data_IF_789012152555
#
_entry.id   IF_789012152555
#
_cell.length_a   1.000
_cell.length_b   1.000
_cell.length_c   1.000
_cell.angle_alpha   90.00
_cell.angle_beta   90.00
_cell.angle_gamma   90.00
#
_symmetry.space_group_name_H-M   'P 1'
#
loop_
_entity.id
_entity.type
_entity.pdbx_description
1 polymer ?
#
# COMPACT_ATOMS: atom_id res chain seq x y z
N UNK A 1 -26.43 -18.15 5.96
CA UNK A 1 -27.11 -17.25 6.69
C UNK A 1 -26.27 -16.13 6.35
N UNK A 2 -27.10 -14.70 6.25
CA UNK A 2 -26.54 -13.82 4.99
C UNK A 2 -26.39 -12.75 6.00
N UNK A 3 -25.04 -12.54 6.82
CA UNK A 3 -24.73 -11.38 7.91
C UNK A 3 -24.75 -9.93 6.99
N UNK A 4 -25.98 -9.20 7.56
CA UNK A 4 -25.77 -7.77 6.15
C UNK A 4 -25.26 -7.01 7.42
N UNK A 5 -23.72 -6.36 7.05
CA UNK A 5 -22.62 -5.73 7.56
C UNK A 5 -23.64 -4.41 7.60
N UNK A 6 -24.37 -3.27 8.61
CA UNK A 6 -24.67 -2.54 8.48
C UNK A 6 -23.49 -1.17 8.83
N UNK A 7 -22.93 -0.84 7.43
CA UNK A 7 -22.38 0.10 8.20
C UNK A 7 -23.24 1.81 8.83
N UNK A 8 -23.11 2.29 10.37
CA UNK A 8 -23.84 3.18 10.64
C UNK A 8 -22.99 4.14 10.48
N UNK A 9 -23.84 5.26 9.71
CA UNK A 9 -23.25 6.53 9.45
C UNK A 9 -23.66 7.91 10.48
N UNK A 10 -21.81 8.22 11.06
CA UNK A 10 -21.86 8.88 12.35
C UNK A 10 -21.76 10.56 11.30
N UNK A 11 -23.00 11.26 11.78
CA UNK A 11 -22.93 12.28 11.29
C UNK A 11 -22.07 13.57 12.06
N UNK A 12 -20.89 14.50 11.64
CA UNK A 12 -20.16 14.70 12.22
C UNK A 12 -20.32 16.42 12.14
N UNK A 13 -21.10 16.76 13.13
CA UNK A 13 -21.57 18.32 13.40
C UNK A 13 -20.20 19.35 13.26
N UNK A 14 -20.09 20.14 12.18
CA UNK A 14 -19.21 21.22 12.79
C UNK A 14 -19.86 22.45 13.43
N UNK A 15 -19.21 22.93 14.58
CA UNK A 15 -19.58 24.29 15.39
C UNK A 15 -18.62 24.81 14.59
N UNK A 16 -19.12 25.61 13.95
CA UNK A 16 -18.52 27.25 13.41
C UNK A 16 -18.42 27.91 14.68
N UNK A 17 -17.32 28.58 15.15
CA UNK A 17 -17.34 29.53 15.82
C UNK A 17 -16.64 31.09 15.00
N UNK A 18 -17.57 31.64 15.59
CA UNK A 18 -17.16 32.99 14.08
C UNK A 18 -16.09 33.76 15.36
N UNK A 19 -15.88 34.84 14.22
CA UNK A 19 -15.52 36.16 14.81
C UNK A 19 -13.98 36.61 15.62
N UNK A 20 -13.19 36.77 14.58
CA UNK A 20 -12.75 38.43 14.77
C UNK A 20 -11.68 38.90 13.30
N UNK A 21 -12.18 40.30 13.32
CA UNK A 21 -11.91 40.84 12.58
C UNK A 21 -10.32 42.05 13.16
N UNK A 22 -9.61 41.79 11.86
CA UNK A 22 -8.64 42.33 12.16
C UNK A 22 -7.85 43.39 11.10
N UNK A 23 -7.83 44.70 11.24
CA UNK A 23 -7.47 45.29 10.55
C UNK A 23 -6.03 45.47 9.66
N UNK A 24 -6.19 46.24 8.56
CA UNK A 24 -5.10 46.17 7.36
C UNK A 24 -3.88 47.01 8.36
N UNK A 25 -2.87 47.24 7.64
CA UNK A 25 -1.56 48.09 8.07
C UNK A 25 -0.87 48.07 6.45
N UNK A 26 -1.04 49.05 5.53
CA UNK A 26 -0.51 49.17 4.59
C UNK A 26 1.13 49.82 5.26
N UNK A 27 2.29 48.92 4.28
CA UNK A 27 3.49 49.94 4.21
C UNK A 27 4.33 48.96 3.61
N UNK A 28 5.04 48.76 2.42
CA UNK A 28 5.90 49.80 1.72
C UNK A 28 7.56 49.80 1.63
N UNK A 29 8.21 49.12 0.57
CA UNK A 29 9.46 49.21 0.15
C UNK A 29 10.32 48.24 0.03
N UNK A 30 10.41 47.63 -1.17
CA UNK A 30 11.62 48.03 -1.86
C UNK A 30 12.53 47.55 -1.30
N UNK A 31 13.81 46.24 -2.03
CA UNK A 31 14.83 46.08 -1.92
C UNK A 31 15.14 44.36 -3.14
N UNK A 32 15.83 44.84 -4.03
CA UNK A 32 16.29 43.89 -5.14
C UNK A 32 17.50 43.58 -4.59
N UNK A 33 18.04 42.23 -4.62
CA UNK A 33 19.32 41.69 -4.49
C UNK A 33 18.83 40.05 -5.23
N UNK A 34 19.82 40.10 -6.40
CA UNK A 34 20.34 39.12 -6.95
C UNK A 34 21.25 37.43 -6.45
N UNK A 35 20.97 36.73 -7.20
CA UNK A 35 20.98 35.36 -6.64
C UNK A 35 22.65 35.14 -6.95
N UNK A 36 23.35 34.98 -6.17
CA UNK A 36 25.41 34.08 -6.57
C UNK A 36 24.92 32.94 -6.96
N UNK A 37 26.13 32.45 -7.16
CA UNK A 37 25.43 31.32 -8.03
C UNK A 37 26.38 30.23 -6.93
N UNK A 38 25.98 28.67 -7.25
CA UNK A 38 26.04 27.16 -6.56
C UNK A 38 27.33 27.02 -6.44
N UNK A 39 27.75 26.59 -5.28
CA UNK A 39 29.18 25.68 -5.43
C UNK A 39 28.79 24.06 -5.50
N UNK A 40 29.75 23.31 -6.25
CA UNK A 40 30.01 22.39 -6.65
C UNK A 40 30.53 21.36 -5.52
N UNK A 41 29.92 20.46 -4.98
CA UNK A 41 30.44 19.82 -3.65
C UNK A 41 31.04 18.20 -4.33
N UNK A 42 32.39 18.10 -4.40
CA UNK A 42 32.83 16.31 -5.07
C UNK A 42 32.34 15.43 -4.05
N UNK A 43 31.99 14.29 -4.65
CA UNK A 43 31.97 12.85 -4.51
C UNK A 43 33.08 12.37 -4.04
N UNK A 44 32.96 11.49 -2.81
CA UNK A 44 33.72 11.21 -2.19
C UNK A 44 34.23 9.72 -3.15
N UNK A 45 35.01 8.70 -3.63
CA UNK A 45 35.25 7.56 -4.03
C UNK A 45 35.06 6.69 -3.24
N UNK A 46 35.26 5.70 -3.52
CA UNK A 46 34.92 4.50 -3.01
C UNK A 46 36.21 3.51 -3.07
N UNK A 47 36.84 3.10 -1.81
CA UNK A 47 38.19 2.11 -1.98
C UNK A 47 38.09 0.99 -1.50
N UNK A 48 38.33 0.11 -2.36
CA UNK A 48 38.19 -1.49 -2.34
C UNK A 48 38.95 -2.12 -1.28
N UNK A 49 39.10 -3.22 -0.76
CA UNK A 49 40.16 -3.90 -0.38
C UNK A 49 39.10 -5.34 0.31
N UNK A 50 39.60 -6.15 -0.47
CA UNK A 50 39.76 -7.51 -0.31
C UNK A 50 39.22 -8.27 0.97
N UNK A 51 38.04 -9.57 0.53
CA UNK A 51 38.30 -10.90 1.14
C UNK A 51 39.26 -11.49 1.44
N UNK A 52 39.45 -12.60 2.04
CA UNK A 52 39.77 -13.52 1.96
C UNK A 52 38.84 -15.14 2.29
N UNK A 53 38.83 -16.11 1.88
CA UNK A 53 38.62 -17.43 1.55
C UNK A 53 38.69 -18.66 2.35
N UNK A 54 38.15 -19.65 2.15
CA UNK A 54 38.74 -21.13 2.61
C UNK A 54 37.36 -21.06 4.37
N UNK A 55 36.88 -22.63 4.13
CA UNK A 55 37.39 -23.32 4.22
C UNK A 55 35.61 -24.87 4.03
N UNK A 56 36.28 -25.49 2.77
CA UNK A 56 35.13 -27.01 2.78
C UNK A 56 35.92 -27.87 4.11
N UNK A 57 34.35 -28.40 4.48
CA UNK A 57 34.38 -29.52 5.51
C UNK A 57 33.22 -30.95 4.46
N UNK A 58 33.41 -31.62 4.38
CA UNK A 58 32.74 -32.70 3.54
C UNK A 58 32.43 -33.96 4.70
N UNK A 59 31.33 -33.86 5.03
CA UNK A 59 31.10 -35.50 5.03
C UNK A 59 29.83 -36.22 5.08
N UNK A 60 30.09 -37.58 4.52
CA UNK A 60 29.06 -38.28 3.63
C UNK A 60 28.24 -39.43 4.46
N UNK A 61 26.84 -39.71 4.06
CA UNK A 61 26.11 -40.98 4.34
C UNK A 61 25.52 -41.11 4.94
N UNK A 62 24.46 -41.87 4.67
CA UNK A 62 23.71 -42.44 5.48
C UNK A 62 21.92 -42.57 5.20
N UNK A 63 21.75 -43.73 3.50
CA UNK A 63 20.43 -44.34 3.44
C UNK A 63 19.79 -44.96 4.30
N UNK A 64 18.29 -44.98 4.65
CA UNK A 64 17.58 -46.15 4.65
C UNK A 64 16.26 -46.30 4.38
N UNK A 65 16.00 -46.67 3.75
CA UNK A 65 15.02 -46.75 2.59
C UNK A 65 13.66 -47.15 3.41
N UNK A 66 12.52 -46.94 3.60
CA UNK A 66 11.18 -47.63 4.24
C UNK A 66 10.21 -47.66 3.38
N UNK A 67 9.54 -48.63 3.15
CA UNK A 67 8.49 -48.77 1.53
C UNK A 67 7.27 -48.01 2.29
N UNK A 68 6.05 -47.20 1.51
CA UNK A 68 4.94 -47.30 1.27
C UNK A 68 3.75 -48.07 1.75
N UNK A 69 2.48 -47.86 2.25
CA UNK A 69 1.84 -48.83 1.03
C UNK A 69 1.06 -47.29 0.15
N UNK A 70 0.33 -48.05 -0.81
CA UNK A 70 -0.50 -47.20 -2.14
C UNK A 70 -2.22 -47.16 -1.18
N UNK A 71 -3.13 -46.24 -1.39
CA UNK A 71 -4.36 -46.61 -1.71
C UNK A 71 -4.70 -44.90 -2.40
N UNK A 72 -5.04 -45.02 -3.31
CA UNK A 72 -6.54 -44.50 -4.44
C UNK A 72 -6.67 -43.09 -5.11
N UNK A 73 -6.76 -43.44 -5.90
CA UNK A 73 -7.15 -42.61 -7.15
C UNK A 73 -8.87 -41.78 -6.83
N UNK A 74 -8.96 -40.30 -6.66
CA UNK A 74 -10.08 -39.99 -7.50
C UNK A 74 -9.97 -38.46 -8.04
N UNK A 75 -10.19 -38.87 -9.36
CA UNK A 75 -10.20 -38.37 -10.64
C UNK A 75 -10.68 -36.76 -10.35
N UNK A 76 -10.04 -35.94 -10.45
CA UNK A 76 -10.63 -34.25 -10.72
C UNK A 76 -9.81 -33.56 -11.70
N UNK A 77 -10.57 -33.67 -13.04
CA UNK A 77 -9.96 -33.40 -14.29
C UNK A 77 -9.41 -31.53 -14.11
N UNK A 78 -8.24 -31.57 -14.19
CA UNK A 78 -8.07 -29.80 -14.63
C UNK A 78 -7.16 -29.15 -13.91
N UNK A 79 -5.81 -29.48 -13.57
CA UNK A 79 -4.73 -28.72 -12.96
C UNK A 79 -3.63 -29.14 -13.59
N UNK A 80 -2.81 -28.35 -14.53
CA UNK A 80 -1.87 -28.74 -15.39
C UNK A 80 -0.40 -28.62 -14.59
N UNK A 81 -0.26 -29.34 -13.42
CA UNK A 81 0.98 -29.52 -12.86
C UNK A 81 2.35 -29.03 -13.96
N UNK A 82 2.91 -27.61 -13.81
CA UNK A 82 4.00 -27.39 -14.09
C UNK A 82 5.28 -27.92 -13.04
N UNK A 83 6.15 -28.24 -13.18
CA UNK A 83 7.22 -28.65 -12.35
C UNK A 83 7.50 -27.31 -11.61
N UNK A 84 7.63 -27.31 -10.25
CA UNK A 84 8.33 -26.34 -9.11
C UNK A 84 7.58 -24.62 -9.04
N UNK A 85 6.45 -24.56 -9.98
CA UNK A 85 5.59 -23.06 -9.71
C UNK A 85 4.89 -23.29 -8.41
N UNK A 86 4.47 -22.08 -7.52
CA UNK A 86 3.25 -21.95 -7.31
C UNK A 86 2.04 -22.11 -7.71
N UNK A 87 1.03 -22.51 -6.95
CA UNK A 87 0.05 -23.08 -7.77
C UNK A 87 -1.06 -21.98 -8.11
N UNK A 88 -1.53 -21.32 -8.78
CA UNK A 88 -2.34 -20.34 -8.81
C UNK A 88 -3.37 -20.56 -8.65
N UNK A 89 -3.81 -19.49 -7.24
CA UNK A 89 -5.02 -19.82 -6.50
C UNK A 89 -6.26 -18.53 -7.12
N UNK A 90 -5.99 -17.76 -8.20
CA UNK A 90 -7.18 -16.67 -8.73
C UNK A 90 -8.45 -17.25 -9.42
N UNK A 91 -9.31 -17.12 -8.71
CA UNK A 91 -10.66 -16.79 -8.95
C UNK A 91 -11.50 -16.39 -10.24
N UNK A 92 -10.86 -14.76 -11.01
CA UNK A 92 -11.26 -14.58 -11.46
C UNK A 92 -11.09 -14.33 -13.08
N UNK A 93 -9.71 -14.16 -12.95
CA UNK A 93 -8.95 -14.80 -14.18
C UNK A 93 -8.37 -16.34 -13.98
N UNK A 94 -8.18 -16.93 -15.56
CA UNK A 94 -6.80 -17.53 -15.56
C UNK A 94 -5.62 -17.53 -15.50
N UNK A 95 -4.50 -17.89 -15.22
CA UNK A 95 -2.96 -17.42 -15.34
C UNK A 95 -3.11 -16.95 -17.26
N UNK A 96 -3.61 -17.96 -18.25
CA UNK A 96 -3.62 -17.82 -19.31
C UNK A 96 -3.88 -16.20 -19.80
N UNK A 97 -5.06 -16.20 -19.45
CA UNK A 97 -5.46 -14.38 -19.21
C UNK A 97 -5.30 -13.58 -18.72
N UNK A 98 -4.11 -14.09 -17.35
CA UNK A 98 -3.46 -12.77 -17.21
C UNK A 98 -2.11 -12.94 -17.75
N UNK A 99 -1.27 -13.83 -18.14
CA UNK A 99 -0.13 -13.27 -19.27
C UNK A 99 -0.57 -12.77 -20.48
N UNK A 100 -1.90 -13.01 -21.00
CA UNK A 100 -2.50 -11.87 -21.84
C UNK A 100 -2.86 -10.62 -21.63
N UNK A 101 -2.63 -10.21 -20.96
CA UNK A 101 -2.96 -8.67 -20.02
C UNK A 101 -1.90 -7.95 -20.41
N UNK A 102 -1.66 -6.57 -20.72
CA UNK A 102 -1.03 -5.71 -20.91
C UNK A 102 -0.17 -5.40 -19.17
N UNK A 103 1.58 -5.96 -19.44
CA UNK A 103 1.75 -6.01 -18.40
C UNK A 103 2.95 -4.25 -18.04
N UNK A 104 2.80 -3.57 -19.00
CA UNK A 104 3.30 -2.50 -19.26
C UNK A 104 2.94 -1.21 -17.78
N UNK A 105 4.07 -1.00 -16.92
CA UNK A 105 4.21 -0.47 -15.51
C UNK A 105 3.27 0.83 -15.88
N UNK A 106 2.99 0.91 -15.31
CA UNK A 106 2.73 2.81 -15.30
C UNK A 106 2.52 3.20 -13.80
N UNK A 107 3.10 4.50 -13.15
CA UNK A 107 2.78 5.07 -11.66
C UNK A 107 2.01 6.21 -11.65
N UNK A 108 1.58 6.19 -10.22
CA UNK A 108 -0.04 6.40 -10.06
C UNK A 108 0.87 7.96 -9.18
N UNK A 109 0.08 8.93 -9.76
CA UNK A 109 0.13 10.69 -8.93
C UNK A 109 -1.46 10.86 -8.86
N UNK A 110 -1.59 11.63 -8.02
CA UNK A 110 -3.41 12.19 -8.69
C UNK A 110 -2.56 13.70 -9.61
N UNK A 111 -1.82 14.00 -9.09
CA UNK A 111 -1.49 15.52 -9.52
C UNK A 111 -2.29 16.36 -8.87
N UNK A 112 -2.17 17.64 -9.73
CA UNK A 112 -2.63 19.13 -8.78
C UNK A 112 -3.94 19.64 -9.41
N UNK A 113 -4.10 19.46 -10.49
CA UNK A 113 -5.27 19.41 -11.26
C UNK A 113 -6.45 18.73 -10.85
N UNK A 114 -7.90 19.43 -10.82
CA UNK A 114 -9.08 19.07 -10.33
C UNK A 114 -10.16 19.59 -10.68
N UNK A 115 -11.15 18.56 -10.97
CA UNK A 115 -12.44 18.98 -11.72
C UNK A 115 -13.35 19.66 -10.65
N UNK A 116 -14.50 19.99 -11.49
CA UNK A 116 -15.88 20.97 -10.73
C UNK A 116 -16.24 20.33 -9.24
N UNK A 117 -15.69 19.03 -9.08
CA UNK A 117 -16.39 18.42 -7.98
C UNK A 117 -15.26 18.15 -7.03
N UNK A 118 -14.12 19.43 -7.00
CA UNK A 118 -12.63 19.06 -5.97
C UNK A 118 -11.74 17.98 -6.06
N UNK A 119 -12.05 17.06 -7.35
CA UNK A 119 -11.61 15.57 -7.75
C UNK A 119 -10.36 15.60 -8.26
N UNK A 120 -9.29 14.61 -7.97
CA UNK A 120 -8.31 15.05 -8.78
C UNK A 120 -8.36 14.62 -9.91
N UNK A 121 -7.90 15.12 -11.27
CA UNK A 121 -8.05 14.68 -12.56
C UNK A 121 -7.37 13.55 -13.41
N UNK A 122 -6.18 13.35 -12.83
CA UNK A 122 -5.19 12.39 -12.68
C UNK A 122 -6.21 11.00 -12.33
N UNK A 123 -7.17 11.03 -10.94
CA UNK A 123 -7.70 10.12 -10.35
C UNK A 123 -8.58 9.72 -11.27
N UNK A 124 -9.72 10.44 -11.51
CA UNK A 124 -11.01 10.17 -12.12
C UNK A 124 -10.71 9.57 -13.76
N UNK A 125 -9.46 9.76 -14.07
CA UNK A 125 -9.48 9.07 -15.78
C UNK A 125 -8.71 7.93 -15.44
N UNK A 126 -7.99 7.56 -14.03
CA UNK A 126 -7.56 6.50 -14.10
C UNK A 126 -8.82 5.25 -13.81
N UNK A 127 -9.35 6.10 -12.74
CA UNK A 127 -10.78 5.63 -12.65
C UNK A 127 -11.71 4.93 -13.37
N UNK A 128 -11.92 5.74 -14.61
CA UNK A 128 -12.82 5.48 -15.98
C UNK A 128 -11.95 3.97 -16.27
N UNK A 129 -10.22 3.86 -16.05
CA UNK A 129 -9.84 3.47 -17.54
C UNK A 129 -9.35 2.01 -16.66
N UNK A 130 -9.07 1.70 -15.46
CA UNK A 130 -8.95 0.86 -15.02
C UNK A 130 -9.73 0.26 -13.50
N UNK A 131 -10.52 1.38 -13.23
CA UNK A 131 -11.83 0.47 -11.90
C UNK A 131 -12.51 -0.91 -12.65
N UNK A 132 -12.50 -1.58 -14.32
CA UNK A 132 -12.63 -2.50 -14.23
C UNK A 132 -11.83 -3.58 -13.79
N UNK A 133 -10.63 -3.48 -13.60
CA UNK A 133 -10.20 -4.35 -12.57
C UNK A 133 -9.89 -4.56 -11.38
N UNK A 134 -10.79 -3.73 -10.31
CA UNK A 134 -10.99 -4.07 -8.75
C UNK A 134 -9.55 -2.72 -8.77
N UNK A 135 -9.49 -1.33 -9.06
CA UNK A 135 -8.51 -0.31 -8.65
C UNK A 135 -9.38 0.75 -8.55
N UNK A 136 -9.10 1.12 -7.54
CA UNK A 136 -10.47 2.25 -6.69
C UNK A 136 -8.99 3.83 -6.83
N UNK A 137 -9.27 4.31 -7.65
CA UNK A 137 -8.02 5.99 -7.47
C UNK A 137 -8.67 7.10 -6.57
N UNK A 138 -10.22 6.59 -6.42
CA UNK A 138 -11.46 7.78 -6.07
C UNK A 138 -12.08 7.14 -5.22
N UNK A 139 -12.55 7.64 -4.34
CA UNK A 139 -13.90 7.14 -3.68
C UNK A 139 -15.12 7.33 -4.23
N UNK A 140 -16.14 6.59 -4.32
CA UNK A 140 -17.34 6.98 -4.99
C UNK A 140 -18.34 7.79 -4.76
N UNK A 141 -18.02 8.65 -3.04
CA UNK A 141 -19.04 9.83 -3.03
C UNK A 141 -17.87 10.55 -2.16
N UNK A 142 -18.65 11.99 -2.84
CA UNK A 142 -17.69 13.26 -2.33
C UNK A 142 -17.73 13.61 -0.73
N UNK A 143 -18.73 13.25 -0.22
CA UNK A 143 -18.89 13.51 1.29
C UNK A 143 -18.30 12.96 1.84
N UNK A 144 -17.31 12.21 2.27
CA UNK A 144 -16.70 11.65 3.16
C UNK A 144 -15.32 11.34 2.39
N UNK A 145 -13.83 11.58 3.49
CA UNK A 145 -12.92 11.87 3.68
C UNK A 145 -12.48 10.01 3.80
N UNK A 146 -11.41 9.38 3.38
CA UNK A 146 -11.14 8.31 3.70
C UNK A 146 -9.07 8.31 4.44
N UNK A 147 -9.49 8.41 5.25
CA UNK A 147 -7.85 8.30 6.25
C UNK A 147 -6.97 7.15 5.81
N UNK A 148 -6.05 7.23 5.21
CA UNK A 148 -5.11 5.51 4.89
C UNK A 148 -3.93 6.21 5.19
N UNK A 149 -2.61 5.05 5.41
CA UNK A 149 -1.71 5.29 5.85
C UNK A 149 -1.00 3.83 5.42
N UNK A 150 0.31 4.47 5.14
CA UNK A 150 1.43 3.16 4.40
C UNK A 150 2.35 2.96 5.57
N UNK A 151 2.28 1.39 6.00
CA UNK A 151 3.21 1.53 7.19
C UNK A 151 4.70 0.66 6.76
N UNK A 152 5.53 0.67 6.52
CA UNK A 152 6.90 -0.27 6.07
C UNK A 152 7.55 0.02 7.33
N UNK A 153 7.82 0.53 8.09
CA UNK A 153 8.76 0.50 9.52
C UNK A 153 7.45 1.48 10.23
N UNK A 154 8.37 1.52 11.70
CA UNK A 154 7.32 1.58 12.82
C UNK A 154 8.47 3.11 13.04
N UNK A 155 7.85 4.59 13.44
CA UNK A 155 8.75 5.43 13.93
C UNK A 155 8.17 6.42 14.83
N UNK A 156 7.46 4.94 15.96
CA UNK A 156 6.85 6.07 17.15
C UNK A 156 5.47 6.93 16.89
N UNK A 157 5.27 7.23 15.53
CA UNK A 157 3.87 7.81 15.18
C UNK A 157 2.63 7.13 15.16
N UNK A 158 2.62 5.92 15.03
CA UNK A 158 1.20 4.98 14.66
C UNK A 158 0.43 4.67 15.71
N UNK A 159 0.53 4.66 16.98
CA UNK A 159 -0.29 4.17 17.99
C UNK A 159 -0.27 5.95 18.43
N UNK A 160 0.26 6.73 18.38
CA UNK A 160 -0.29 8.27 18.18
C UNK A 160 -1.48 8.33 17.68
N UNK A 161 -1.58 8.29 16.30
CA UNK A 161 -2.31 8.34 15.23
C UNK A 161 -3.17 7.35 15.98
N UNK A 162 -3.01 5.80 15.89
CA UNK A 162 -4.67 5.25 16.32
C UNK A 162 -5.61 5.54 17.15
N UNK A 163 -4.41 6.43 18.74
CA UNK A 163 -5.20 7.32 19.66
C UNK A 163 -5.92 8.40 19.29
N UNK A 164 -5.56 9.17 18.71
CA UNK A 164 -6.20 10.46 18.25
C UNK A 164 -7.46 9.87 17.14
N UNK A 165 -7.13 8.92 16.33
CA UNK A 165 -8.46 8.80 15.52
C UNK A 165 -9.67 7.60 16.32
N UNK A 166 -9.61 7.06 17.41
CA UNK A 166 -10.69 6.86 18.36
C UNK A 166 -10.60 8.01 19.30
N UNK A 167 -9.93 8.73 19.79
CA UNK A 167 -10.72 10.03 20.77
C UNK A 167 -11.64 10.89 19.70
N UNK A 168 -11.44 10.85 18.42
CA UNK A 168 -12.28 11.48 17.27
C UNK A 168 -13.27 10.54 16.84
N UNK A 169 -13.34 9.42 16.96
CA UNK A 169 -14.14 8.25 16.69
C UNK A 169 -14.60 8.34 15.05
N UNK A 170 -13.03 7.93 14.83
CA UNK A 170 -12.99 7.70 13.65
C UNK A 170 -11.99 6.58 13.02
N UNK A 171 -12.04 6.08 12.12
CA UNK A 171 -11.60 4.88 11.61
C UNK A 171 -10.94 5.32 10.29
N UNK A 172 -9.65 4.92 11.16
CA UNK A 172 -8.52 4.76 10.00
C UNK A 172 -8.26 3.15 8.73
N UNK A 173 -7.43 3.27 7.40
CA UNK A 173 -7.01 2.40 6.92
C UNK A 173 -5.90 2.22 6.79
N UNK A 174 -4.86 1.49 6.83
CA UNK A 174 -3.70 1.15 7.27
C UNK A 174 -3.11 -0.03 6.50
N UNK A 175 -2.17 -0.06 5.17
CA UNK A 175 -1.57 -0.73 4.71
C UNK A 175 -0.29 -1.33 5.21
N UNK A 176 -0.04 -2.24 5.57
CA UNK A 176 1.05 -3.00 6.22
C UNK A 176 2.05 -4.10 5.14
N UNK A 177 3.36 -3.37 5.60
CA UNK A 177 4.40 -4.22 4.76
C UNK A 177 4.71 -5.86 5.75
N UNK A 178 5.31 -6.73 5.30
CA UNK A 178 5.31 -7.92 6.44
C UNK A 178 6.51 -7.72 7.44
N UNK A 179 7.19 -6.80 6.97
CA UNK A 179 8.09 -6.52 7.80
C UNK A 179 7.96 -6.14 8.87
N UNK A 180 6.80 -4.70 8.68
CA UNK A 180 5.86 -4.23 9.31
C UNK A 180 5.52 -4.97 10.39
N UNK A 181 4.73 -5.66 9.71
CA UNK A 181 3.97 -7.06 11.11
C UNK A 181 4.87 -7.81 11.94
N UNK A 182 5.91 -8.09 11.48
CA UNK A 182 6.84 -8.57 12.11
C UNK A 182 7.61 -8.10 13.01
N UNK A 183 7.88 -6.64 13.15
CA UNK A 183 8.46 -5.72 14.07
C UNK A 183 7.72 -4.90 15.01
N UNK A 184 6.29 -4.86 14.52
CA UNK A 184 5.38 -4.43 15.10
C UNK A 184 4.15 -4.90 15.40
N UNK A 185 4.23 -6.57 16.13
CA UNK A 185 2.82 -6.82 15.90
C UNK A 185 1.93 -6.16 16.91
N UNK A 186 1.84 -5.85 17.86
CA UNK A 186 0.89 -5.26 18.89
C UNK A 186 0.53 -4.08 18.64
N UNK A 187 0.87 -3.20 17.26
CA UNK A 187 0.35 -2.34 16.82
C UNK A 187 -0.26 -2.65 15.67
N UNK A 188 0.11 -3.39 15.15
CA UNK A 188 -1.26 -4.28 13.97
C UNK A 188 -1.98 -5.10 14.58
N UNK A 189 -1.86 -5.78 16.02
CA UNK A 189 -3.11 -6.19 17.06
C UNK A 189 -4.11 -4.85 17.28
N UNK A 190 -3.47 -4.24 17.79
CA UNK A 190 -4.17 -2.49 17.93
C UNK A 190 -4.68 -1.95 16.71
N UNK A 191 -4.60 -2.28 15.97
CA UNK A 191 -5.32 -1.66 14.74
C UNK A 191 -6.50 -2.90 14.12
N UNK A 192 -6.56 -3.68 14.22
CA UNK A 192 -7.65 -4.67 13.96
C UNK A 192 -8.46 -4.90 15.28
N UNK A 193 -8.29 -4.65 16.59
CA UNK A 193 -8.78 -4.72 17.87
C UNK A 193 -9.50 -3.99 18.01
N UNK A 194 -9.18 -2.53 17.91
CA UNK A 194 -9.87 -1.32 17.83
C UNK A 194 -11.03 -1.18 16.36
N UNK A 195 -10.76 -1.81 15.52
CA UNK A 195 -12.01 -1.32 14.49
C UNK A 195 -11.58 -0.87 13.08
N UNK A 196 -9.84 -0.53 13.17
CA UNK A 196 -9.53 -0.10 11.74
C UNK A 196 -9.58 -1.15 10.90
N UNK A 197 -9.47 -0.56 9.83
CA UNK A 197 -9.07 -1.49 8.59
C UNK A 197 -7.63 -1.96 8.39
N UNK A 198 -7.34 -3.27 8.04
CA UNK A 198 -6.08 -3.36 7.83
C UNK A 198 -5.57 -3.94 6.10
N UNK A 199 -5.38 -2.94 5.53
CA UNK A 199 -5.17 -3.62 4.48
C UNK A 199 -3.28 -4.21 3.92
N UNK A 200 -3.24 -4.87 2.64
CA UNK A 200 -1.86 -5.40 2.28
C UNK A 200 -1.29 -4.38 1.80
N UNK A 201 0.10 -4.20 1.92
CA UNK A 201 0.99 -3.63 1.36
C UNK A 201 2.34 -4.30 0.66
N UNK A 202 2.25 -5.68 0.29
CA UNK A 202 3.07 -6.64 -0.09
C UNK A 202 4.17 -7.08 0.85
N UNK A 203 4.50 -8.33 0.62
CA UNK A 203 5.92 -8.79 1.56
C UNK A 203 6.84 -8.04 1.60
N UNK A 204 7.72 -7.66 0.11
CA UNK A 204 8.77 -6.88 0.53
C UNK A 204 9.04 -5.74 -0.55
N UNK A 205 7.50 -4.88 -0.12
CA UNK A 205 7.18 -3.74 -1.43
C UNK A 205 7.57 -3.44 -2.61
N UNK A 206 7.96 -4.77 -3.35
CA UNK A 206 8.46 -4.83 -4.79
C UNK A 206 7.43 -3.76 -5.54
N UNK A 207 7.95 -3.29 -6.91
CA UNK A 207 6.94 -2.81 -8.03
C UNK A 207 6.64 -4.46 -8.49
N UNK A 208 4.88 -4.30 -8.43
CA UNK A 208 4.16 -5.62 -9.05
C UNK A 208 4.84 -5.79 -10.65
N UNK A 209 4.77 -4.65 -11.50
CA UNK A 209 4.72 -4.69 -12.98
C UNK A 209 5.96 -5.68 -13.05
N UNK A 210 7.26 -5.78 -12.28
CA UNK A 210 8.18 -6.63 -12.46
C UNK A 210 8.89 -7.79 -11.90
N UNK A 211 7.41 -7.97 -11.51
CA UNK A 211 7.37 -9.45 -10.80
C UNK A 211 6.64 -10.32 -11.74
N UNK A 212 7.03 -11.78 -12.14
CA UNK A 212 5.48 -12.82 -12.73
C UNK A 212 4.73 -13.03 -11.54
N UNK A 213 3.86 -13.96 -12.21
CA UNK A 213 2.35 -14.10 -11.61
C UNK A 213 2.81 -14.86 -10.24
N UNK A 214 3.32 -15.80 -10.08
CA UNK A 214 3.80 -16.34 -8.95
C UNK A 214 4.83 -15.51 -8.41
N UNK A 215 5.63 -14.46 -8.41
CA UNK A 215 6.01 -14.15 -7.64
C UNK A 215 4.84 -12.66 -6.52
N UNK A 216 4.16 -12.26 -8.05
CA UNK A 216 2.85 -11.27 -7.51
C UNK A 216 2.02 -11.76 -6.99
N UNK A 217 1.50 -13.22 -7.14
CA UNK A 217 1.13 -13.60 -6.16
C UNK A 217 1.42 -14.36 -4.79
N UNK A 218 2.49 -14.46 -4.83
CA UNK A 218 3.64 -14.83 -3.30
C UNK A 218 3.55 -13.64 -2.80
N UNK A 219 3.96 -12.33 -2.96
CA UNK A 219 4.00 -10.98 -2.43
C UNK A 219 2.39 -10.48 -2.01
N UNK A 220 1.41 -11.47 -2.48
CA UNK A 220 -0.04 -10.89 -2.01
C UNK A 220 -0.04 -11.32 -0.81
N UNK A 221 -0.03 -12.86 -1.22
CA UNK A 221 -0.91 -14.19 -0.36
C UNK A 221 -0.05 -14.78 0.74
N UNK A 222 1.23 -14.41 0.50
CA UNK A 222 2.32 -14.83 2.10
C UNK A 222 1.63 -13.78 3.17
N UNK A 223 1.79 -12.27 2.86
CA UNK A 223 1.30 -11.75 4.23
C UNK A 223 -0.52 -11.93 4.16
N UNK A 224 -1.37 -11.75 3.52
CA UNK A 224 -2.45 -12.66 3.60
C UNK A 224 -2.50 -13.54 4.69
N UNK A 225 -2.27 -14.70 4.40
CA UNK A 225 -1.79 -16.00 5.24
C UNK A 225 -1.44 -15.42 6.48
N UNK A 226 -0.26 -14.99 6.27
CA UNK A 226 0.72 -14.93 7.86
C UNK A 226 -0.42 -13.70 9.11
N UNK A 227 -1.41 -13.03 8.11
CA UNK A 227 -2.28 -11.96 9.08
C UNK A 227 -3.44 -12.95 9.40
N UNK A 228 -4.37 -14.26 8.47
CA UNK A 228 -5.23 -14.59 8.69
C UNK A 228 -4.99 -15.73 9.92
N UNK A 229 -3.53 -16.35 9.45
CA UNK A 229 -3.17 -17.39 10.79
C UNK A 229 -2.65 -16.73 12.14
N UNK A 230 -2.13 -15.53 12.40
CA UNK A 230 -2.06 -15.03 13.62
C UNK A 230 -3.03 -14.09 14.09
N UNK A 231 -4.02 -13.53 13.39
CA UNK A 231 -4.73 -12.78 13.87
C UNK A 231 -6.21 -13.02 13.45
N UNK A 232 -6.83 -13.88 12.67
CA UNK A 232 -7.92 -13.93 12.52
C UNK A 232 -8.20 -13.27 11.18
N UNK A 233 -8.02 -12.09 10.77
CA UNK A 233 -7.88 -11.52 10.00
C UNK A 233 -7.94 -11.48 8.76
N UNK A 234 -8.97 -11.19 7.75
CA UNK A 234 -9.05 -11.93 6.54
C UNK A 234 -9.01 -10.30 5.60
N UNK A 235 -7.65 -9.97 4.85
CA UNK A 235 -7.65 -8.44 3.96
C UNK A 235 -8.11 -8.93 3.03
N UNK A 236 -9.02 -7.33 1.87
CA UNK A 236 -9.43 -7.76 1.23
C UNK A 236 -9.15 -6.20 0.83
N UNK A 237 -8.19 -5.39 1.13
CA UNK A 237 -7.50 -4.18 0.02
C UNK A 237 -6.09 -4.38 0.25
N UNK A 238 -5.45 -4.14 -1.19
CA UNK A 238 -4.89 -4.27 -1.34
C UNK A 238 -3.77 -2.59 -1.85
N UNK A 239 -2.95 -2.61 -1.46
CA UNK A 239 -2.31 -1.24 -2.34
C UNK A 239 -0.85 -0.93 -2.82
N UNK A 240 -0.59 -1.29 -4.11
CA UNK A 240 0.36 -1.53 -4.82
C UNK A 240 1.71 -0.53 -4.43
N UNK A 241 2.66 -1.44 -3.84
CA UNK A 241 4.10 -0.94 -3.34
C UNK A 241 4.19 0.59 -4.43
N UNK A 242 4.82 1.78 -3.97
CA UNK A 242 5.13 3.19 -5.28
C UNK A 242 4.01 3.16 -5.46
N UNK A 243 3.17 3.39 -5.57
CA UNK A 243 1.80 3.53 -6.83
C UNK A 243 2.21 2.83 -8.10
N UNK A 244 2.88 1.67 -7.92
CA UNK A 244 3.34 1.28 -9.78
C UNK A 244 2.11 -0.22 -9.90
N UNK A 245 1.54 0.18 -10.80
CA UNK A 245 1.00 -0.86 -11.57
C UNK A 245 0.87 -1.80 -13.20
N UNK A 246 0.33 -2.31 -13.14
CA UNK A 246 0.20 -2.57 -14.47
C UNK A 246 -1.63 -3.77 -14.43
N UNK A 247 -1.97 -3.42 -15.95
CA UNK A 247 -3.73 -4.17 -15.74
C UNK A 247 -3.53 -5.45 -15.67
N UNK A 248 -2.61 -6.34 -15.62
CA UNK A 248 -2.24 -7.75 -15.00
C UNK A 248 -2.01 -7.64 -13.60
N UNK A 249 -1.33 -7.02 -13.19
CA UNK A 249 -0.93 -6.78 -11.42
C UNK A 249 -2.55 -6.23 -10.88
N UNK A 250 -3.20 -5.33 -11.14
CA UNK A 250 -4.39 -4.84 -11.04
C UNK A 250 -5.54 -6.14 -11.34
N UNK A 251 -5.23 -6.62 -12.12
CA UNK A 251 -6.80 -8.23 -12.44
C UNK A 251 -5.88 -9.54 -11.67
N UNK A 252 -4.72 -9.50 -11.28
CA UNK A 252 -4.33 -10.71 -10.23
C UNK A 252 -4.94 -10.45 -9.16
N UNK A 253 -4.69 -9.09 -8.75
CA UNK A 253 -5.13 -8.73 -7.03
C UNK A 253 -6.76 -9.10 -7.29
N UNK A 254 -7.44 -8.94 -7.88
CA UNK A 254 -8.86 -8.75 -8.45
C UNK A 254 -8.83 -10.35 -8.42
N UNK A 255 -8.45 -10.95 -8.73
CA UNK A 255 -8.61 -12.53 -8.84
C UNK A 255 -8.22 -13.37 -7.51
N UNK A 256 -7.04 -12.50 -6.54
CA UNK A 256 -7.34 -13.01 -5.52
C UNK A 256 -7.44 -12.32 -4.34
N UNK A 257 -9.20 -12.10 -4.80
CA UNK A 257 -10.18 -10.87 -4.18
C UNK A 257 -10.01 -9.52 -3.24
N UNK A 258 -8.46 -9.18 -3.78
CA UNK A 258 -8.53 -7.86 -3.39
C UNK A 258 -9.20 -6.41 -4.53
N UNK A 259 -9.44 -5.53 -3.98
CA UNK A 259 -9.49 -4.22 -4.39
C UNK A 259 -8.21 -3.59 -3.91
N UNK A 260 -7.34 -3.42 -5.30
CA UNK A 260 -6.00 -2.05 -5.30
C UNK A 260 -7.02 -0.78 -4.82
N UNK A 261 -6.28 -0.55 -4.33
CA UNK A 261 -6.90 1.19 -3.14
C UNK A 261 -5.45 2.19 -3.50
N UNK A 262 -5.70 3.28 -4.45
CA UNK A 262 -4.79 3.83 -4.76
C UNK A 262 -5.34 5.53 -3.52
N UNK A 263 -4.85 6.67 -3.95
CA UNK A 263 -4.83 7.81 -3.02
C UNK A 263 -5.26 8.94 -3.53
N UNK A 264 -6.31 9.83 -3.66
CA UNK A 264 -6.55 10.88 -4.36
C UNK A 264 -6.01 12.47 -3.84
N UNK A 265 -5.11 12.27 -2.43
CA UNK A 265 -4.21 13.34 -2.12
C UNK A 265 -3.24 12.48 -1.35
N UNK A 266 -2.12 13.15 -1.39
CA UNK A 266 -0.56 12.91 -0.61
C UNK A 266 0.37 13.81 -0.99
N UNK A 267 0.89 14.34 0.10
CA UNK A 267 2.13 15.10 0.27
C UNK A 267 3.84 13.82 0.59
N UNK A 268 4.61 14.34 0.53
CA UNK A 268 6.28 14.37 0.83
C UNK A 268 6.63 13.89 2.22
N UNK A 269 5.65 12.90 2.75
CA UNK A 269 5.98 12.28 4.46
C UNK A 269 6.92 11.39 4.41
N UNK A 270 7.09 10.43 3.38
CA UNK A 270 7.95 9.53 3.25
C UNK A 270 9.61 10.02 3.40
N UNK A 271 9.94 10.91 2.99
CA UNK A 271 11.36 11.89 2.89
C UNK A 271 11.69 12.06 4.05
N UNK A 272 12.55 11.50 5.33
CA UNK A 272 12.94 11.73 6.49
C UNK A 272 13.57 12.63 6.90
N UNK A 273 13.66 13.04 5.82
CA UNK A 273 15.04 14.34 5.61
C UNK A 273 14.46 16.12 5.35
N UNK A 274 13.43 15.67 4.90
CA UNK A 274 13.16 17.11 3.91
C UNK A 274 11.45 16.82 4.43
N UNK A 275 10.72 16.74 5.60
CA UNK A 275 9.75 17.09 6.02
C UNK A 275 8.89 18.20 5.80
N UNK A 276 7.54 18.23 5.69
CA UNK A 276 7.06 19.63 5.12
C UNK A 276 6.56 20.38 6.70
N UNK A 277 6.87 21.39 6.69
CA UNK A 277 6.56 22.17 8.07
C UNK A 277 5.01 21.82 8.20
N UNK A 278 4.77 21.28 9.59
CA UNK A 278 3.43 21.00 9.88
C UNK A 278 2.07 21.36 9.92
N UNK A 279 2.65 22.98 9.79
CA UNK A 279 1.32 24.00 9.62
C UNK A 279 0.97 24.48 8.15
N UNK A 280 1.99 23.87 7.19
CA UNK A 280 1.83 23.92 5.90
C UNK A 280 1.48 22.41 5.43
N UNK A 281 1.85 21.33 5.97
CA UNK A 281 0.88 20.10 5.82
C UNK A 281 -0.24 20.06 6.21
N UNK A 282 -0.35 20.54 7.01
CA UNK A 282 -2.42 21.06 7.56
C UNK A 282 -2.85 22.12 6.75
N UNK A 283 -2.16 23.06 6.19
CA UNK A 283 -2.84 23.94 5.16
C UNK A 283 -3.40 22.61 3.79
N UNK A 284 -2.40 22.42 3.60
CA UNK A 284 -2.57 21.48 2.44
C UNK A 284 -3.60 20.04 2.14
N UNK A 285 -3.65 19.52 3.60
CA UNK A 285 -4.52 18.63 4.21
C UNK A 285 -6.13 19.30 4.12
N UNK A 286 -5.88 20.16 4.76
CA UNK A 286 -7.45 20.89 4.91
C UNK A 286 -8.24 21.63 3.99
N UNK A 287 -6.90 22.28 2.78
CA UNK A 287 -7.12 22.82 1.56
C UNK A 287 -7.76 21.33 -0.01
N UNK A 288 -7.57 20.37 0.70
CA UNK A 288 -8.03 19.18 -0.30
C UNK A 288 -9.02 18.64 0.10
N UNK A 289 -9.50 18.88 1.77
CA UNK A 289 -10.87 18.27 1.94
C UNK A 289 -11.84 19.41 1.47
#
# INVERSE_FOLDING_TARGET
>A
MKIKLRLSALVLSALILSSCSVSRIDSGNDATTEPTPAQTVKEPTADSTSSPAATETTETSGETQTTAPEETTTDHSGAGVISGGVEFIGTKYTRAELEALDNTKNGFGPGVNVDADNRPSGATVLQDRYGQYGAAFIAPNSDKIYLSFDLGYENGYTTRIIDTLNEKGVKGLFFVTMEYCKASPDVVKRIIDEGHVLGNHSVHHKSMPTLSIDEMQSEIMELHNYIKEKYGYEMSLFRPPMGEFSVRSLALAQSLGYQSVFWSFAYLDYDVNNQPEPTAALARVTGAA
#
